data_IF_727376930952
#
_entry.id   IF_727376930952
#
_cell.length_a   1.000
_cell.length_b   1.000
_cell.length_c   1.000
_cell.angle_alpha   90.00
_cell.angle_beta   90.00
_cell.angle_gamma   90.00
#
_symmetry.space_group_name_H-M   'P 1'
#
loop_
_entity.id
_entity.type
_entity.pdbx_description
1 polymer ?
#
# COMPACT_ATOMS: atom_id res chain seq x y z
N UNK A 1 -15.34 -8.28 -11.87
CA UNK A 1 -14.33 -9.23 -10.97
C UNK A 1 -14.21 -8.90 -9.49
N UNK A 2 -15.05 -8.32 -9.20
CA UNK A 2 -15.36 -7.88 -7.49
C UNK A 2 -16.45 -8.59 -6.66
N UNK A 3 -17.49 -9.10 -7.47
CA UNK A 3 -18.40 -9.83 -6.93
C UNK A 3 -17.98 -11.23 -6.68
N UNK A 4 -17.50 -11.84 -8.23
CA UNK A 4 -16.92 -13.03 -8.45
C UNK A 4 -15.93 -12.92 -7.13
N UNK A 5 -14.58 -12.00 -6.84
CA UNK A 5 -13.75 -12.41 -5.93
C UNK A 5 -14.58 -12.30 -4.05
N UNK A 6 -15.21 -11.41 -4.20
CA UNK A 6 -16.18 -11.58 -2.79
C UNK A 6 -16.96 -13.05 -2.89
N UNK A 7 -17.59 -13.61 -3.33
CA UNK A 7 -18.52 -14.80 -3.74
C UNK A 7 -16.80 -15.99 -3.34
N UNK A 8 -15.97 -16.22 -4.13
CA UNK A 8 -14.77 -16.84 -4.07
C UNK A 8 -14.16 -16.46 -2.12
N UNK A 9 -14.12 -15.73 -1.91
CA UNK A 9 -13.64 -14.87 -0.41
C UNK A 9 -14.51 -15.75 0.72
N UNK A 10 -16.09 -15.71 0.65
CA UNK A 10 -17.13 -15.88 1.51
C UNK A 10 -17.01 -17.53 1.31
N UNK A 11 -16.47 -18.36 0.01
CA UNK A 11 -16.85 -19.81 0.04
C UNK A 11 -15.49 -19.98 0.59
N UNK A 12 -14.37 -19.71 0.90
CA UNK A 12 -13.13 -19.58 1.68
C UNK A 12 -13.34 -19.00 3.11
N UNK A 13 -13.40 -18.32 3.50
CA UNK A 13 -14.11 -18.43 4.90
C UNK A 13 -15.18 -19.24 5.10
N UNK A 14 -16.19 -19.59 4.62
CA UNK A 14 -17.09 -20.65 5.11
C UNK A 14 -16.43 -22.25 5.45
N UNK A 15 -15.20 -22.80 4.51
CA UNK A 15 -14.09 -23.99 4.39
C UNK A 15 -13.36 -23.48 5.17
N UNK A 16 -12.89 -22.60 6.17
CA UNK A 16 -12.25 -22.13 6.73
C UNK A 16 -10.71 -22.09 6.06
N UNK A 17 -10.44 -21.58 4.83
CA UNK A 17 -9.07 -21.62 3.99
C UNK A 17 -9.08 -20.23 4.29
N UNK A 18 -7.71 -20.08 4.70
CA UNK A 18 -7.28 -18.65 5.08
C UNK A 18 -5.87 -18.08 3.85
N UNK A 19 -5.90 -17.32 3.23
CA UNK A 19 -4.98 -16.94 2.23
C UNK A 19 -4.48 -15.90 2.73
N UNK A 20 -2.96 -14.98 2.60
CA UNK A 20 -2.28 -14.09 2.54
C UNK A 20 -1.65 -13.73 1.45
N UNK A 21 -1.31 -12.75 1.32
CA UNK A 21 -0.42 -12.26 0.05
C UNK A 21 -1.40 -10.84 -0.35
N UNK A 22 -1.28 -10.57 -2.30
CA UNK A 22 -1.51 -9.66 -2.63
C UNK A 22 -2.04 -9.93 -4.31
N UNK A 23 -2.61 -8.44 -4.24
CA UNK A 23 -3.83 -8.43 -5.59
C UNK A 23 -3.19 -7.23 -5.92
N UNK A 24 -3.15 -7.54 -7.39
CA UNK A 24 -2.64 -6.39 -8.98
C UNK A 24 -3.46 -6.30 -9.82
N UNK A 25 -4.26 -5.45 -9.95
CA UNK A 25 -4.75 -4.98 -11.05
C UNK A 25 -4.23 -4.54 -12.17
N UNK A 26 -4.47 -4.83 -13.91
CA UNK A 26 -3.43 -3.82 -14.69
C UNK A 26 -4.42 -3.95 -15.82
N UNK A 27 -4.21 -3.09 -16.68
CA UNK A 27 -5.46 -3.24 -18.21
C UNK A 27 -5.28 -4.17 -19.11
N UNK A 28 -6.41 -5.26 -19.54
CA UNK A 28 -5.45 -5.64 -20.95
C UNK A 28 -5.34 -4.79 -21.93
N UNK A 29 -4.93 -5.52 -23.03
CA UNK A 29 -4.75 -4.27 -24.19
C UNK A 29 -6.28 -3.71 -24.86
N UNK A 30 -7.26 -3.90 -24.06
CA UNK A 30 -8.97 -3.91 -24.86
C UNK A 30 -9.27 -2.51 -23.26
N UNK A 31 -8.46 -2.42 -22.54
CA UNK A 31 -8.32 -1.77 -21.39
C UNK A 31 -9.46 -2.45 -20.24
N UNK A 32 -9.63 -4.10 -20.92
CA UNK A 32 -10.43 -4.12 -19.39
C UNK A 32 -9.79 -4.80 -18.69
N UNK A 33 -9.99 -4.85 -17.09
CA UNK A 33 -9.22 -4.92 -15.84
C UNK A 33 -9.17 -6.55 -15.65
N UNK A 34 -8.11 -6.90 -15.65
CA UNK A 34 -7.65 -8.34 -15.02
C UNK A 34 -6.58 -7.99 -14.13
N UNK A 35 -6.84 -9.28 -12.71
CA UNK A 35 -6.37 -9.47 -11.66
C UNK A 35 -5.26 -10.30 -11.37
N UNK A 36 -3.77 -10.29 -11.33
CA UNK A 36 -2.74 -11.01 -10.93
C UNK A 36 -3.01 -11.09 -9.44
N UNK A 37 -3.00 -12.39 -9.12
CA UNK A 37 -2.70 -13.14 -7.61
C UNK A 37 -2.06 -13.79 -7.28
N UNK A 38 -0.92 -13.09 -6.05
CA UNK A 38 -0.32 -14.05 -5.08
C UNK A 38 -0.57 -14.15 -3.98
N UNK A 39 -0.91 -15.42 -4.07
CA UNK A 39 -1.41 -16.40 -2.87
C UNK A 39 -0.72 -16.82 -1.74
N UNK A 40 -0.62 -17.19 -0.40
CA UNK A 40 0.08 -17.76 0.52
C UNK A 40 -0.84 -18.59 0.71
N UNK A 41 -1.15 -20.26 1.06
CA UNK A 41 -1.82 -21.31 1.85
C UNK A 41 -1.19 -21.98 2.31
N UNK A 42 -1.99 -22.91 3.45
CA UNK A 42 -1.54 -23.69 3.66
C UNK A 42 -0.99 -25.13 2.45
N UNK A 43 0.08 -25.99 2.46
CA UNK A 43 0.20 -26.53 1.41
C UNK A 43 -1.04 -27.80 1.20
N UNK A 44 -1.72 -28.33 2.19
CA UNK A 44 -2.75 -29.36 2.35
C UNK A 44 -4.40 -28.63 1.74
N UNK A 45 -4.42 -27.50 2.05
CA UNK A 45 -5.32 -26.65 1.40
C UNK A 45 -5.43 -26.09 -0.06
N UNK A 46 -4.07 -26.00 -0.91
CA UNK A 46 -3.64 -25.43 -2.16
C UNK A 46 -4.65 -25.94 -3.18
N UNK A 47 -4.75 -27.22 -3.22
CA UNK A 47 -6.16 -28.39 -4.08
C UNK A 47 -7.14 -27.53 -4.28
N UNK A 48 -7.67 -27.48 -2.64
CA UNK A 48 -8.92 -26.86 -2.87
C UNK A 48 -9.05 -25.87 -3.26
N UNK A 49 -8.24 -24.30 -2.72
CA UNK A 49 -8.79 -23.12 -3.15
C UNK A 49 -8.44 -23.32 -4.93
N UNK A 50 -7.33 -23.51 -5.45
CA UNK A 50 -7.24 -24.20 -6.77
C UNK A 50 -8.33 -24.25 -7.24
N UNK A 51 -9.44 -25.63 -7.17
CA UNK A 51 -10.55 -25.99 -7.73
C UNK A 51 -11.68 -24.94 -7.61
N UNK A 52 -11.70 -24.31 -6.53
CA UNK A 52 -12.46 -23.23 -6.15
C UNK A 52 -12.30 -21.57 -6.53
N UNK A 53 -11.33 -21.40 -6.99
CA UNK A 53 -11.11 -20.35 -7.54
C UNK A 53 -11.62 -21.00 -8.68
N UNK A 54 -10.91 -21.94 -9.96
CA UNK A 54 -11.37 -21.96 -10.49
C UNK A 54 -12.36 -22.70 -11.18
N UNK A 55 -13.36 -23.30 -10.01
CA UNK A 55 -15.19 -23.20 -10.35
C UNK A 55 -15.73 -21.80 -10.22
N UNK A 56 -15.34 -20.85 -9.64
CA UNK A 56 -16.18 -19.78 -9.39
C UNK A 56 -15.32 -18.64 -10.78
N UNK A 57 -14.24 -19.12 -11.62
CA UNK A 57 -14.10 -17.92 -12.76
C UNK A 57 -14.92 -18.51 -14.05
N UNK A 58 -15.27 -20.31 -13.90
CA UNK A 58 -15.57 -20.79 -15.25
C UNK A 58 -17.11 -20.84 -14.72
N UNK A 59 -17.79 -19.84 -13.45
CA UNK A 59 -18.99 -19.99 -13.22
C UNK A 59 -20.12 -19.18 -14.19
N UNK A 60 -19.67 -18.07 -14.69
CA UNK A 60 -19.97 -17.40 -15.95
C UNK A 60 -19.55 -17.96 -17.79
N UNK A 61 -20.12 -18.22 -18.19
CA UNK A 61 -19.71 -18.62 -19.81
C UNK A 61 -18.52 -19.36 -19.91
N UNK A 62 -18.31 -20.78 -19.05
CA UNK A 62 -17.21 -21.41 -19.30
C UNK A 62 -17.19 -22.22 -20.30
N UNK A 63 -18.69 -22.15 -20.87
CA UNK A 63 -18.15 -22.99 -22.12
C UNK A 63 -18.11 -22.39 -23.57
N UNK A 64 -17.36 -20.93 -23.54
CA UNK A 64 -16.97 -20.57 -24.62
C UNK A 64 -15.72 -20.80 -24.84
N UNK A 65 -15.71 -21.24 -26.13
CA UNK A 65 -14.18 -21.17 -26.80
C UNK A 65 -13.26 -20.98 -25.94
N UNK A 66 -12.65 -22.21 -25.44
CA UNK A 66 -10.99 -21.48 -24.62
C UNK A 66 -11.33 -20.36 -23.00
N UNK A 67 -12.44 -20.75 -22.81
CA UNK A 67 -12.63 -20.51 -21.23
C UNK A 67 -11.69 -20.86 -20.90
N UNK A 68 -11.50 -22.16 -20.81
CA UNK A 68 -10.75 -23.26 -19.35
C UNK A 68 -9.14 -22.64 -19.67
N UNK A 69 -8.74 -22.00 -20.55
CA UNK A 69 -7.52 -21.41 -20.14
C UNK A 69 -7.30 -20.17 -20.34
N UNK A 70 -8.41 -19.49 -20.75
CA UNK A 70 -8.32 -18.08 -20.76
C UNK A 70 -8.52 -17.37 -19.30
N UNK A 71 -9.69 -18.21 -19.04
CA UNK A 71 -10.57 -17.39 -17.36
C UNK A 71 -10.06 -17.70 -16.20
N UNK A 72 -8.61 -18.87 -16.02
CA UNK A 72 -8.00 -18.97 -14.99
C UNK A 72 -6.84 -19.74 -15.21
N UNK A 73 -5.68 -19.27 -14.72
CA UNK A 73 -4.75 -19.92 -14.96
C UNK A 73 -3.78 -19.99 -13.37
N UNK A 74 -3.79 -21.01 -12.55
CA UNK A 74 -2.66 -20.76 -11.31
C UNK A 74 -1.28 -21.38 -11.45
N UNK A 75 -0.28 -20.97 -11.07
CA UNK A 75 1.08 -21.57 -11.37
C UNK A 75 1.47 -21.20 -9.83
N UNK A 76 2.48 -22.27 -9.68
CA UNK A 76 3.03 -22.51 -8.55
C UNK A 76 4.33 -21.68 -8.44
N UNK A 77 4.67 -21.14 -7.54
CA UNK A 77 6.14 -20.14 -7.18
C UNK A 77 7.37 -20.99 -7.19
N UNK A 78 8.20 -21.09 -8.35
CA UNK A 78 9.03 -21.48 -8.93
C UNK A 78 10.04 -20.86 -8.41
N UNK A 79 11.07 -20.72 -7.16
CA UNK A 79 11.98 -20.16 -6.48
C UNK A 79 13.19 -20.24 -7.53
N UNK A 80 13.41 -21.19 -8.60
CA UNK A 80 14.37 -21.33 -9.50
C UNK A 80 14.36 -20.05 -10.76
N UNK A 81 13.08 -19.66 -10.66
CA UNK A 81 12.45 -18.54 -12.05
C UNK A 81 12.49 -17.31 -11.31
N UNK A 82 11.93 -16.95 -10.02
CA UNK A 82 12.43 -15.93 -9.30
C UNK A 82 11.35 -16.24 -7.86
N UNK A 83 11.57 -15.33 -6.85
CA UNK A 83 11.17 -14.98 -5.62
C UNK A 83 9.64 -14.90 -5.91
N UNK A 84 8.62 -14.81 -4.99
CA UNK A 84 7.54 -14.22 -4.45
C UNK A 84 7.58 -12.73 -4.76
N UNK A 85 8.53 -12.59 -3.74
CA UNK A 85 8.58 -10.52 -3.70
C UNK A 85 9.50 -10.23 -5.14
N UNK A 86 10.42 -10.75 -6.01
CA UNK A 86 10.57 -10.91 -7.03
C UNK A 86 9.51 -10.44 -8.10
N UNK A 87 8.70 -11.51 -8.41
CA UNK A 87 7.10 -11.36 -9.03
C UNK A 87 6.76 -9.88 -8.51
N UNK A 88 5.90 -9.43 -7.73
CA UNK A 88 5.50 -8.53 -7.24
C UNK A 88 6.16 -7.40 -7.74
N UNK A 89 7.50 -7.09 -7.40
CA UNK A 89 8.39 -5.90 -8.17
C UNK A 89 8.24 -5.91 -9.00
N UNK A 90 8.41 -6.73 -10.11
CA UNK A 90 8.24 -6.55 -11.75
C UNK A 90 6.78 -6.26 -11.62
N UNK A 91 5.66 -6.62 -11.29
CA UNK A 91 4.90 -5.63 -11.80
C UNK A 91 4.46 -4.35 -11.06
N UNK A 92 5.03 -3.91 -9.71
CA UNK A 92 4.79 -2.72 -9.31
C UNK A 92 5.89 -1.99 -9.94
N UNK A 93 7.11 -2.25 -10.40
CA UNK A 93 7.87 -1.17 -11.11
C UNK A 93 7.19 -1.02 -12.53
N UNK A 94 6.50 -2.16 -13.43
CA UNK A 94 5.78 -1.96 -14.74
C UNK A 94 4.71 -0.75 -14.48
N UNK A 95 4.02 -0.62 -13.49
CA UNK A 95 2.65 0.39 -13.30
C UNK A 95 3.41 1.83 -12.85
N UNK A 96 4.43 1.62 -12.32
CA UNK A 96 4.84 2.87 -11.14
C UNK A 96 5.69 3.74 -12.13
N UNK A 97 7.33 2.86 -12.65
CA UNK A 97 7.80 3.52 -13.56
C UNK A 97 8.14 3.53 -14.68
N UNK A 98 8.12 2.34 -15.09
CA UNK A 98 8.19 1.66 -16.26
C UNK A 98 9.90 1.16 -16.28
N UNK A 99 10.89 1.24 -15.92
CA UNK A 99 11.85 1.32 -16.00
C UNK A 99 12.19 -0.10 -15.32
N UNK A 100 11.80 -1.22 -16.10
CA UNK A 100 12.42 -2.42 -15.75
C UNK A 100 13.59 -2.72 -17.63
N UNK A 101 14.46 -1.90 -16.57
CA UNK A 101 15.38 -2.21 -17.57
C UNK A 101 16.12 -3.71 -17.59
N UNK A 102 15.89 -4.84 -18.39
CA UNK A 102 17.06 -5.66 -18.10
C UNK A 102 18.50 -5.44 -19.43
N UNK A 103 18.96 -4.84 -19.74
CA UNK A 103 19.57 -4.73 -20.61
C UNK A 103 20.24 -3.26 -20.96
N UNK A 104 19.30 -2.55 -20.19
CA UNK A 104 19.90 -0.59 -20.70
C UNK A 104 18.85 -0.05 -22.13
N UNK A 105 18.26 -1.22 -22.94
CA UNK A 105 17.23 -0.83 -23.89
C UNK A 105 15.90 -0.76 -23.24
N UNK A 106 15.08 -0.06 -23.79
CA UNK A 106 13.54 0.16 -23.58
C UNK A 106 12.93 -0.49 -24.15
N UNK A 107 12.25 -1.21 -23.13
CA UNK A 107 11.05 -2.40 -23.26
C UNK A 107 10.04 -2.07 -24.25
N UNK A 108 10.20 -2.59 -25.25
CA UNK A 108 8.93 -2.65 -26.22
C UNK A 108 7.64 -3.04 -25.77
N UNK A 109 6.35 -2.38 -25.89
CA UNK A 109 5.30 -3.96 -25.75
C UNK A 109 5.25 -4.20 -27.37
N UNK A 110 4.21 -5.25 -27.34
CA UNK A 110 4.20 -6.10 -28.24
C UNK A 110 3.45 -5.02 -29.92
N UNK A 111 3.49 -3.76 -29.52
CA UNK A 111 3.03 -2.51 -30.46
C UNK A 111 4.33 -1.40 -30.90
N UNK A 112 4.86 -2.18 -30.10
CA UNK A 112 6.87 -1.26 -30.62
C UNK A 112 6.68 -0.20 -29.63
N UNK A 113 5.67 0.12 -28.99
CA UNK A 113 5.80 1.51 -27.42
C UNK A 113 7.03 1.15 -26.42
N UNK A 114 7.63 2.23 -26.38
CA UNK A 114 8.15 2.23 -25.36
C UNK A 114 7.62 2.30 -23.88
N UNK A 115 8.26 1.16 -23.05
CA UNK A 115 7.19 1.26 -21.62
C UNK A 115 7.32 2.14 -20.66
N UNK A 116 8.20 3.24 -21.06
CA UNK A 116 8.16 4.36 -19.89
C UNK A 116 6.78 5.29 -20.10
N UNK A 117 6.38 4.81 -21.20
CA UNK A 117 4.89 5.60 -21.70
C UNK A 117 3.53 5.15 -21.08
N UNK A 118 4.01 3.72 -20.78
CA UNK A 118 3.10 2.94 -20.41
C UNK A 118 1.99 3.17 -18.52
N UNK A 119 3.40 3.02 -17.75
CA UNK A 119 3.13 3.22 -16.24
C UNK A 119 2.50 4.65 -16.41
N UNK A 120 2.59 5.68 -16.77
CA UNK A 120 1.57 6.91 -16.36
C UNK A 120 0.16 6.75 -17.11
N UNK A 121 0.37 5.70 -18.26
CA UNK A 121 -1.79 5.28 -18.93
C UNK A 121 -1.95 4.80 -18.26
N UNK A 122 -0.98 3.45 -17.20
CA UNK A 122 -1.93 2.49 -16.43
C UNK A 122 -2.49 3.46 -15.23
N UNK A 123 -1.77 4.25 -14.49
CA UNK A 123 -2.18 5.08 -13.70
C UNK A 123 -3.11 6.01 -13.85
N UNK A 124 -3.00 6.77 -15.39
CA UNK A 124 -4.73 7.18 -15.68
C UNK A 124 -5.66 6.37 -15.43
N UNK A 125 -5.49 5.12 -16.10
CA UNK A 125 -6.60 4.69 -16.09
C UNK A 125 -7.25 3.74 -15.24
N UNK A 126 -6.55 3.92 -14.04
CA UNK A 126 -6.56 3.06 -12.70
C UNK A 126 -7.63 4.30 -12.10
N UNK A 127 -7.03 5.68 -12.48
CA UNK A 127 -7.69 6.95 -11.66
C UNK A 127 -8.77 7.12 -12.50
N UNK A 128 -9.12 6.89 -13.71
CA UNK A 128 -10.28 7.04 -14.38
C UNK A 128 -11.43 6.11 -13.92
N UNK A 129 -11.07 5.12 -13.82
CA UNK A 129 -11.76 4.21 -13.39
C UNK A 129 -12.02 3.95 -11.87
N UNK A 130 -11.28 4.32 -11.14
CA UNK A 130 -11.35 4.03 -9.41
C UNK A 130 -10.73 2.74 -9.12
N UNK A 131 -9.82 2.60 -9.70
CA UNK A 131 -9.06 1.13 -9.50
C UNK A 131 -8.03 1.02 -8.75
N UNK A 132 -8.38 0.56 -7.70
CA UNK A 132 -7.28 0.74 -6.79
C UNK A 132 -5.91 -0.64 -6.92
N UNK A 133 -5.07 -0.32 -7.81
CA UNK A 133 -4.07 -1.01 -8.61
C UNK A 133 -3.42 -2.35 -7.58
N UNK A 134 -2.64 -2.10 -6.36
CA UNK A 134 -2.24 -2.76 -5.55
C UNK A 134 -3.17 -2.79 -4.37
N UNK A 135 -3.15 -4.02 -3.43
CA UNK A 135 -4.12 -4.42 -2.24
C UNK A 135 -3.66 -5.82 -1.92
N UNK A 136 -2.70 -5.20 -0.65
CA UNK A 136 -2.20 -6.77 0.22
C UNK A 136 -3.90 -7.25 0.65
N UNK A 137 -3.44 -8.49 0.35
CA UNK A 137 -4.56 -9.59 1.44
C UNK A 137 -4.24 -9.74 2.33
N UNK A 138 -5.00 -10.33 3.32
CA UNK A 138 -4.66 -10.61 4.67
C UNK A 138 -3.72 -9.22 5.62
N UNK A 139 -2.89 -10.12 6.11
CA UNK A 139 -2.04 -9.42 7.47
C UNK A 139 -2.75 -8.23 8.12
N UNK A 140 -1.71 -7.67 9.16
CA UNK A 140 -2.20 -6.63 10.05
C UNK A 140 -2.56 -5.16 9.35
N UNK A 141 -3.23 -4.42 9.42
CA UNK A 141 -3.12 -3.18 9.49
C UNK A 141 -1.79 -2.08 8.58
N UNK A 142 -1.24 -1.93 7.86
CA UNK A 142 -0.32 -0.80 7.74
C UNK A 142 -0.55 0.75 8.59
N UNK A 143 -1.95 0.77 8.97
CA UNK A 143 -1.96 1.49 9.51
C UNK A 143 -1.50 1.88 11.51
N UNK A 144 -1.44 0.43 11.53
CA UNK A 144 -1.23 0.18 13.06
C UNK A 144 0.16 0.17 12.88
N UNK A 145 1.11 -0.84 12.33
CA UNK A 145 2.55 -0.64 11.67
C UNK A 145 2.77 1.40 11.48
N UNK A 146 2.46 1.92 11.27
CA UNK A 146 2.47 3.55 10.78
C UNK A 146 2.81 4.15 12.58
N UNK A 147 1.41 3.81 13.10
CA UNK A 147 1.27 4.83 14.60
C UNK A 147 2.20 3.68 15.51
N UNK A 148 2.67 2.79 15.38
CA UNK A 148 3.50 2.35 15.95
C UNK A 148 4.85 2.98 16.16
N UNK A 149 5.07 2.97 14.54
CA UNK A 149 6.50 4.09 14.35
C UNK A 149 6.61 5.34 15.53
N UNK A 150 5.18 6.28 15.39
CA UNK A 150 5.59 7.24 16.25
C UNK A 150 5.02 7.81 17.76
N UNK A 151 5.31 5.67 18.17
CA UNK A 151 5.70 5.63 19.50
C UNK A 151 6.86 5.95 19.79
N UNK A 152 7.40 6.62 21.11
CA UNK A 152 9.03 6.23 21.27
C UNK A 152 9.33 5.11 21.70
N UNK A 153 8.61 5.00 22.54
CA UNK A 153 8.17 4.02 23.95
C UNK A 153 6.82 3.34 24.46
N UNK A 154 6.70 2.36 24.28
CA UNK A 154 5.45 1.90 25.39
C UNK A 154 5.51 1.21 26.29
N UNK A 155 4.83 1.23 27.52
CA UNK A 155 4.50 0.61 28.45
C UNK A 155 3.29 -0.26 28.76
N UNK A 156 3.37 -0.85 27.43
CA UNK A 156 3.07 -2.20 27.39
C UNK A 156 3.50 -3.49 26.73
N UNK A 157 3.73 -4.54 27.19
CA UNK A 157 4.42 -5.97 26.38
C UNK A 157 4.27 -6.39 24.93
N UNK A 158 2.63 -5.81 24.92
CA UNK A 158 1.93 -6.08 23.84
C UNK A 158 2.48 -5.27 22.60
N UNK A 159 2.01 -3.73 23.05
CA UNK A 159 2.41 -2.96 22.16
C UNK A 159 4.17 -2.56 22.06
N UNK A 160 4.28 -2.93 22.82
CA UNK A 160 6.33 -2.99 22.48
C UNK A 160 6.43 -3.78 21.72
N UNK A 161 6.43 -5.14 21.93
CA UNK A 161 6.67 -5.97 20.88
C UNK A 161 6.25 -6.11 19.57
N UNK A 162 5.37 -5.07 19.35
CA UNK A 162 4.95 -5.03 17.67
C UNK A 162 5.64 -3.45 17.81
N UNK A 163 5.54 -2.33 18.64
CA UNK A 163 6.25 -1.50 18.17
C UNK A 163 7.90 -1.69 17.97
N UNK A 164 8.66 -2.20 18.42
CA UNK A 164 10.25 -2.91 18.04
C UNK A 164 10.19 -3.27 16.86
N UNK A 165 9.77 -4.12 16.03
CA UNK A 165 9.52 -4.55 14.77
C UNK A 165 9.65 -3.47 14.16
N UNK A 166 8.61 -2.95 14.49
CA UNK A 166 7.92 -1.35 13.49
C UNK A 166 9.20 -0.62 13.32
N UNK A 167 10.03 -0.06 14.44
CA UNK A 167 11.04 0.79 14.45
C UNK A 167 12.25 0.28 13.98
N UNK A 168 12.95 -1.18 14.06
CA UNK A 168 13.51 -1.06 13.18
C UNK A 168 13.08 -2.21 11.66
N UNK A 169 11.80 -1.73 10.70
CA UNK A 169 11.59 -1.94 10.14
C UNK A 169 11.63 -3.26 9.31
N UNK A 170 11.55 -4.11 10.72
CA UNK A 170 10.78 -5.56 10.34
C UNK A 170 9.28 -5.75 10.18
N UNK A 171 8.89 -6.00 9.08
CA UNK A 171 7.78 -6.62 8.92
C UNK A 171 7.19 -7.65 9.13
N UNK A 172 8.33 -8.51 9.16
CA UNK A 172 8.02 -10.28 9.77
C UNK A 172 7.79 -10.26 11.17
N UNK A 173 8.69 -9.77 12.00
CA UNK A 173 8.09 -9.52 13.27
C UNK A 173 7.20 -8.72 13.90
N UNK A 174 6.27 -7.93 13.03
CA UNK A 174 5.32 -7.29 13.50
C UNK A 174 4.21 -8.30 12.88
N UNK A 175 4.37 -8.73 11.90
CA UNK A 175 3.32 -9.91 11.35
C UNK A 175 3.18 -10.48 12.60
N UNK A 176 3.76 -11.42 12.87
CA UNK A 176 4.11 -12.30 14.49
C UNK A 176 3.49 -11.67 15.41
N UNK A 177 4.01 -10.42 15.51
CA UNK A 177 3.26 -9.56 17.16
C UNK A 177 2.13 -9.21 16.68
N UNK A 178 1.14 -9.48 15.91
CA UNK A 178 -0.10 -9.17 15.43
C UNK A 178 -0.88 -10.31 15.01
N UNK A 179 -0.40 -11.29 14.95
CA UNK A 179 -0.77 -13.00 15.69
C UNK A 179 -0.74 -13.65 14.45
N UNK A 180 -0.11 -12.98 13.29
CA UNK A 180 0.27 -13.59 12.35
C UNK A 180 -0.61 -13.24 10.98
N UNK A 181 -0.29 -13.54 9.80
CA UNK A 181 -0.85 -13.02 8.35
C UNK A 181 -2.37 -13.48 8.61
N UNK A 182 -2.93 -14.38 8.70
CA UNK A 182 -4.08 -14.31 8.68
C UNK A 182 -5.56 -14.25 9.76
N UNK A 183 -4.75 -13.74 10.85
CA UNK A 183 -5.60 -13.20 12.07
C UNK A 183 -6.32 -12.56 11.51
N UNK A 184 -7.79 -12.83 12.23
CA UNK A 184 -8.94 -11.97 11.70
C UNK A 184 -9.02 -10.25 12.68
N UNK A 185 -9.36 -9.88 12.43
CA UNK A 185 -9.61 -8.03 12.79
C UNK A 185 -9.83 -8.03 14.51
N UNK A 186 -10.54 -9.34 14.75
CA UNK A 186 -11.18 -8.84 16.38
C UNK A 186 -10.08 -9.89 17.44
N UNK A 187 -9.41 -10.80 16.54
CA UNK A 187 -8.23 -11.21 17.12
C UNK A 187 -6.89 -10.68 16.98
N UNK A 188 -6.79 -9.42 15.99
CA UNK A 188 -5.48 -8.41 16.58
C UNK A 188 -5.47 -7.58 17.57
N UNK A 189 -4.43 -7.98 18.33
CA UNK A 189 -3.90 -7.49 19.71
C UNK A 189 -4.29 -5.77 19.74
N UNK A 190 -3.89 -5.40 18.88
CA UNK A 190 -3.56 -3.99 18.25
C UNK A 190 -4.36 -3.28 17.18
N UNK A 191 -5.43 -2.38 17.65
CA UNK A 191 -6.48 -1.73 16.53
C UNK A 191 -6.20 -0.45 16.58
N UNK A 192 -6.69 0.21 15.52
CA UNK A 192 -6.72 1.82 15.83
C UNK A 192 -7.79 2.33 16.91
N UNK A 193 -7.47 3.70 17.42
CA UNK A 193 -7.63 4.17 18.03
C UNK A 193 -8.66 5.71 16.89
N UNK A 194 -9.80 5.28 17.27
CA UNK A 194 -10.43 6.76 16.35
C UNK A 194 -11.56 7.47 16.98
N UNK A 195 -11.85 8.48 17.36
CA UNK A 195 -12.43 9.24 17.53
C UNK A 195 -13.78 10.38 17.09
N UNK A 196 -14.87 10.58 16.86
CA UNK A 196 -15.47 11.72 16.41
C UNK A 196 -15.56 12.82 17.80
N UNK A 197 -14.94 13.87 16.63
CA UNK A 197 -14.46 15.09 17.64
C UNK A 197 -15.85 16.51 17.77
N UNK A 198 -16.34 16.50 18.66
CA UNK A 198 -17.27 17.48 18.89
C UNK A 198 -17.19 19.18 19.52
N UNK A 199 -17.67 19.73 19.36
CA UNK A 199 -17.60 21.34 19.92
C UNK A 199 -18.33 21.19 21.57
N UNK A 200 -17.34 21.68 22.37
CA UNK A 200 -17.68 21.66 23.76
C UNK A 200 -18.82 22.44 24.37
N UNK A 201 -19.28 23.67 23.17
CA UNK A 201 -19.58 24.49 23.72
C UNK A 201 -21.13 24.40 22.65
N UNK A 202 -21.46 23.73 21.46
CA UNK A 202 -22.56 23.68 20.80
C UNK A 202 -23.16 22.03 20.77
N UNK A 203 -21.84 21.45 21.03
CA UNK A 203 -22.21 19.74 20.73
C UNK A 203 -22.02 19.07 19.58
N UNK A 204 -22.29 20.33 18.59
CA UNK A 204 -22.17 19.76 16.92
C UNK A 204 -21.16 19.03 16.95
N UNK A 205 -20.63 17.90 15.90
CA UNK A 205 -19.42 17.46 15.24
C UNK A 205 -18.53 18.03 14.68
N UNK A 206 -17.26 18.39 14.96
CA UNK A 206 -16.74 19.09 14.46
C UNK A 206 -15.94 18.21 12.87
N UNK A 207 -16.06 17.05 13.10
CA UNK A 207 -15.87 16.14 11.54
C UNK A 207 -17.53 15.56 11.72
N UNK A 208 -17.54 15.36 10.26
CA UNK A 208 -18.50 15.02 9.43
C UNK A 208 -18.78 13.36 9.87
N UNK A 209 -20.09 13.49 10.75
CA UNK A 209 -20.44 11.83 10.99
C UNK A 209 -20.45 10.96 10.49
N UNK A 210 -20.82 11.45 8.89
CA UNK A 210 -20.65 10.55 7.88
C UNK A 210 -19.85 10.29 6.93
N UNK A 211 -19.80 9.62 6.44
CA UNK A 211 -18.81 9.64 4.71
C UNK A 211 -19.32 10.15 3.65
N UNK A 212 -18.71 10.53 2.41
CA UNK A 212 -19.60 10.78 1.25
C UNK A 212 -20.72 9.78 0.86
N UNK A 213 -21.02 8.79 1.44
CA UNK A 213 -22.19 7.58 1.24
C UNK A 213 -23.08 7.87 2.56
N UNK A 214 -22.78 8.64 3.33
CA UNK A 214 -23.77 8.99 4.41
C UNK A 214 -23.85 7.71 5.67
N UNK A 215 -22.72 6.86 5.40
CA UNK A 215 -22.92 6.12 6.59
C UNK A 215 -22.21 6.29 7.62
N UNK A 216 -22.39 5.94 8.87
CA UNK A 216 -21.83 6.34 9.74
C UNK A 216 -20.44 6.48 10.08
N UNK A 217 -19.54 7.43 10.07
CA UNK A 217 -17.75 8.14 10.09
C UNK A 217 -17.88 6.87 11.13
N UNK A 218 -16.57 6.60 11.09
CA UNK A 218 -15.81 5.76 12.68
C UNK A 218 -14.95 6.85 13.26
N UNK A 219 -14.78 8.29 13.09
CA UNK A 219 -14.04 9.21 13.25
C UNK A 219 -12.46 9.47 12.79
N UNK A 220 -11.87 9.73 13.27
CA UNK A 220 -10.77 10.99 12.78
C UNK A 220 -9.54 9.38 13.76
N UNK A 221 -8.62 9.24 13.05
CA UNK A 221 -7.42 8.53 13.96
C UNK A 221 -6.61 9.57 14.81
N UNK A 222 -6.80 9.15 15.78
CA UNK A 222 -5.87 9.86 16.83
C UNK A 222 -4.28 8.94 17.61
N UNK A 223 -4.96 7.72 17.67
CA UNK A 223 -3.75 6.78 18.28
C UNK A 223 -4.06 5.07 18.04
N UNK A 224 -3.42 4.02 18.93
CA UNK A 224 -3.85 3.04 18.94
C UNK A 224 -4.67 2.44 20.43
N UNK A 225 -5.19 1.39 19.67
CA UNK A 225 -6.15 0.86 21.34
C UNK A 225 -5.68 -0.66 21.62
N UNK A 226 -4.93 -0.97 22.39
CA UNK A 226 -4.79 -2.01 23.13
C UNK A 226 -4.58 -2.59 24.50
N UNK A 227 -4.94 -3.93 24.89
CA UNK A 227 -5.11 -3.91 26.67
C UNK A 227 -6.32 -2.98 27.21
N UNK A 228 -7.45 -2.46 26.87
CA UNK A 228 -8.07 -1.56 27.12
C UNK A 228 -7.54 0.03 27.51
N UNK A 229 -6.42 0.09 26.71
CA UNK A 229 -5.93 1.39 26.76
C UNK A 229 -5.43 2.15 25.42
N UNK A 230 -5.41 3.13 25.39
CA UNK A 230 -5.38 4.11 24.14
C UNK A 230 -3.85 4.56 24.14
N UNK A 231 -3.15 4.63 23.34
CA UNK A 231 -1.95 5.15 22.99
C UNK A 231 -2.25 6.54 21.81
N UNK A 232 -2.11 7.06 22.29
CA UNK A 232 -1.90 8.56 21.24
C UNK A 232 -0.71 8.95 20.85
N UNK A 233 -0.68 8.68 19.33
CA UNK A 233 0.01 8.82 18.85
C UNK A 233 0.14 10.26 17.25
N UNK A 234 -1.12 10.98 17.76
CA UNK A 234 -1.72 12.29 16.82
C UNK A 234 -1.42 13.02 17.71
N UNK A 235 -0.85 13.43 18.49
CA UNK A 235 -0.80 15.44 19.38
C UNK A 235 -1.05 16.37 18.20
N UNK A 236 -1.08 16.67 17.25
CA UNK A 236 -0.99 18.15 16.61
C UNK A 236 -2.44 17.99 16.26
N UNK A 237 -3.31 18.81 16.12
CA UNK A 237 -4.24 19.19 15.20
C UNK A 237 -4.10 20.34 14.36
N UNK A 238 -4.24 19.79 12.69
CA UNK A 238 -4.14 20.59 11.78
C UNK A 238 -5.39 21.72 11.26
N UNK A 239 -5.41 23.20 11.07
CA UNK A 239 -6.69 23.84 11.16
C UNK A 239 -6.32 24.72 10.35
N UNK A 240 -6.99 24.74 9.09
CA UNK A 240 -6.67 25.26 8.10
C UNK A 240 -7.49 27.03 7.76
N UNK A 241 -6.48 28.06 8.36
CA UNK A 241 -7.34 28.79 8.69
C UNK A 241 -6.74 30.26 7.56
N UNK A 242 -7.80 30.86 6.91
CA UNK A 242 -7.72 32.16 6.22
C UNK A 242 -6.50 32.93 6.67
N UNK A 243 -5.12 33.36 5.89
CA UNK A 243 -4.22 34.18 6.47
C UNK A 243 -4.87 35.72 7.26
N UNK A 244 -4.79 35.90 8.49
CA UNK A 244 -5.34 36.74 9.03
C UNK A 244 -4.76 38.45 8.71
N UNK A 245 -3.75 38.23 7.65
CA UNK A 245 -2.76 39.44 7.19
C UNK A 245 -2.87 39.00 5.69
N UNK A 246 -3.41 39.17 4.87
CA UNK A 246 -3.04 39.60 3.49
C UNK A 246 -1.43 39.38 3.48
N UNK A 247 -0.44 38.22 3.03
CA UNK A 247 1.25 38.83 2.88
C UNK A 247 0.97 39.41 1.38
N UNK A 248 0.84 40.82 1.37
CA UNK A 248 1.47 41.22 0.03
C UNK A 248 2.53 39.96 -0.93
N UNK A 249 2.14 39.66 -1.56
CA UNK A 249 2.37 38.59 -2.39
C UNK A 249 3.38 39.19 -2.91
N UNK A 250 4.62 38.95 -2.00
CA UNK A 250 5.90 39.48 -2.81
C UNK A 250 6.25 39.02 -4.29
N UNK A 251 6.67 39.79 -4.79
CA UNK A 251 6.53 40.12 -6.00
C UNK A 251 6.70 38.86 -6.66
N UNK A 252 5.88 37.87 -7.44
CA UNK A 252 5.84 36.56 -8.47
C UNK A 252 7.32 36.89 -9.17
N UNK A 253 8.46 38.25 -9.20
CA UNK A 253 9.50 37.62 -9.89
C UNK A 253 10.41 37.07 -9.17
N UNK A 254 10.20 37.34 -7.18
CA UNK A 254 11.18 37.21 -6.58
C UNK A 254 11.38 35.72 -6.30
N UNK A 255 12.41 35.46 -6.80
CA UNK A 255 13.44 34.04 -6.70
C UNK A 255 13.59 33.94 -4.97
N UNK A 256 13.14 34.52 -4.45
CA UNK A 256 13.43 34.49 -2.88
C UNK A 256 12.88 33.58 -1.95
N UNK A 257 11.40 33.14 -2.52
CA UNK A 257 10.58 31.85 -1.80
C UNK A 257 11.63 30.17 -2.35
N UNK A 258 11.74 30.23 -3.96
CA UNK A 258 12.51 29.34 -4.38
C UNK A 258 13.79 29.48 -3.71
N UNK A 259 14.77 30.13 -2.98
CA UNK A 259 15.46 29.90 -2.59
C UNK A 259 15.49 29.91 -1.09
N UNK A 260 14.47 30.09 -0.60
CA UNK A 260 13.75 29.37 0.86
C UNK A 260 13.69 28.24 0.72
N UNK A 261 13.14 27.85 -0.13
CA UNK A 261 12.37 25.95 -0.74
C UNK A 261 13.59 25.53 -0.68
N UNK A 262 14.96 25.90 -1.51
CA UNK A 262 16.09 24.90 -1.49
C UNK A 262 16.11 25.01 -0.19
N UNK A 263 16.68 26.18 0.36
CA UNK A 263 17.34 26.04 2.11
C UNK A 263 16.76 25.23 2.45
N UNK A 264 15.30 24.66 3.07
CA UNK A 264 14.44 23.74 3.94
C UNK A 264 14.53 22.57 2.89
N UNK A 265 14.89 22.03 1.53
CA UNK A 265 14.85 21.20 1.23
C UNK A 265 16.23 20.62 1.11
N UNK A 266 17.39 21.24 1.38
CA UNK A 266 18.83 21.28 1.19
C UNK A 266 18.83 19.72 1.70
N UNK A 267 18.64 18.42 1.18
CA UNK A 267 19.44 17.09 1.45
C UNK A 267 20.93 17.71 1.71
N UNK A 268 21.31 18.10 2.89
CA UNK A 268 22.42 17.74 3.11
C UNK A 268 23.24 16.54 2.19
N UNK A 269 24.87 17.09 1.87
CA UNK A 269 25.24 16.04 0.73
C UNK A 269 25.85 15.05 2.03
N UNK A 270 25.65 13.55 1.85
CA UNK A 270 26.16 12.67 2.78
C UNK A 270 27.60 12.76 2.86
N UNK A 271 27.98 12.60 3.76
CA UNK A 271 29.98 12.86 4.01
C UNK A 271 30.36 11.34 3.65
N UNK A 272 31.27 11.07 3.26
CA UNK A 272 32.23 10.08 3.14
C UNK A 272 32.64 9.10 4.31
N UNK A 273 32.49 9.45 5.26
CA UNK A 273 32.33 8.68 6.73
C UNK A 273 30.80 7.95 6.85
N UNK A 274 29.84 9.06 6.30
CA UNK A 274 28.65 8.28 6.58
C UNK A 274 28.41 6.96 5.52
N UNK A 275 28.99 7.48 4.32
CA UNK A 275 29.16 6.24 3.09
C UNK A 275 29.77 5.22 3.43
N UNK A 276 30.80 5.09 4.47
CA UNK A 276 31.69 3.93 4.34
C UNK A 276 31.34 3.40 5.72
N UNK A 277 30.66 3.76 6.76
CA UNK A 277 29.74 2.93 7.77
C UNK A 277 28.77 2.19 7.34
N UNK A 278 28.31 1.96 5.96
CA UNK A 278 27.16 1.46 5.50
C UNK A 278 27.41 0.16 5.19
N UNK A 279 26.90 -0.76 5.58
CA UNK A 279 27.17 -1.97 5.40
C UNK A 279 26.84 -2.90 3.53
N UNK A 280 27.88 -3.13 3.28
CA UNK A 280 28.93 -3.51 2.07
C UNK A 280 27.53 -4.54 1.25
N UNK A 281 26.63 -5.19 2.11
CA UNK A 281 25.51 -5.53 1.08
C UNK A 281 24.51 -4.75 0.50
N UNK A 282 24.75 -2.70 0.70
CA UNK A 282 23.66 -2.21 0.75
C UNK A 282 23.50 -1.66 -0.74
N UNK A 283 24.44 -2.28 -1.62
CA UNK A 283 24.79 -1.78 -3.18
C UNK A 283 23.51 -1.95 -3.88
N UNK A 284 22.35 -2.03 -4.29
CA UNK A 284 20.94 -1.96 -4.96
C UNK A 284 20.63 -0.98 -4.97
N UNK A 285 20.66 0.00 -4.46
CA UNK A 285 19.84 1.43 -4.27
C UNK A 285 20.25 2.97 -4.68
N UNK A 286 22.00 2.99 -5.18
CA UNK A 286 22.56 4.18 -5.28
C UNK A 286 23.26 4.71 -6.55
N UNK A 287 23.41 3.44 -7.52
CA UNK A 287 24.04 4.17 -8.36
C UNK A 287 23.78 4.84 -10.10
N UNK A 288 22.23 5.43 -9.69
CA UNK A 288 21.67 6.05 -10.63
C UNK A 288 20.55 7.70 -10.42
N UNK A 289 21.40 8.58 -9.31
CA UNK A 289 20.76 9.63 -8.81
C UNK A 289 21.50 10.69 -8.95
N UNK A 290 22.67 10.61 -10.12
CA UNK A 290 23.07 12.06 -10.06
C UNK A 290 23.31 12.27 -11.73
N UNK A 291 22.00 12.94 -12.34
CA UNK A 291 21.65 13.60 -13.16
C UNK A 291 20.44 14.58 -13.31
N UNK A 292 19.55 14.32 -12.76
CA UNK A 292 18.30 15.10 -12.66
C UNK A 292 17.46 15.23 -11.12
N UNK A 293 17.32 16.27 -11.14
CA UNK A 293 16.63 16.27 -9.66
C UNK A 293 14.92 16.48 -10.07
N UNK A 294 14.76 15.02 -9.29
CA UNK A 294 13.40 15.25 -9.34
C UNK A 294 12.87 15.21 -7.37
N UNK A 295 11.55 15.96 -7.79
CA UNK A 295 10.86 16.10 -6.08
C UNK A 295 11.08 14.28 -5.75
N UNK A 296 10.98 14.34 -4.40
CA UNK A 296 10.65 12.84 -4.30
C UNK A 296 9.49 12.64 -4.62
N UNK A 297 8.97 11.87 -5.33
CA UNK A 297 8.35 11.14 -6.17
C UNK A 297 6.74 10.70 -4.65
N UNK A 298 7.44 10.82 -3.25
CA UNK A 298 6.38 10.44 -2.35
C UNK A 298 5.36 11.54 -1.38
N UNK A 299 4.23 11.77 -2.18
CA UNK A 299 3.02 12.21 -1.70
C UNK A 299 2.93 11.05 -0.69
N UNK A 300 2.21 11.52 0.64
CA UNK A 300 2.28 10.16 1.35
C UNK A 300 0.44 9.91 0.95
N UNK A 301 0.52 8.84 0.04
CA UNK A 301 -0.82 8.06 0.04
C UNK A 301 -1.57 7.47 1.38
N UNK A 302 -1.82 8.37 1.58
CA UNK A 302 -3.31 8.24 2.75
C UNK A 302 -4.24 7.03 1.78
N UNK A 303 -3.62 5.46 2.40
CA UNK A 303 -4.37 4.69 1.36
C UNK A 303 -5.51 4.32 2.11
N UNK A 304 -6.49 5.47 2.48
CA UNK A 304 -7.78 5.47 3.06
C UNK A 304 -8.86 6.16 2.31
N UNK A 305 -9.17 5.16 0.97
CA UNK A 305 -9.99 4.75 0.10
C UNK A 305 -10.59 3.49 -0.34
#
# INVERSE_FOLDING_TARGET
>A
MSNLWCQIRAQLDRDGIRTYGFRIAEPHHDGIPHWHLMLFVEPELKHHLDELMRTYALLKEGDEPGAKDARFQAVDIDYERGSATGYIVNYICKNIDGEFQKNGEDAQDWYGNLSKNVAPRVRAWASIHGIRQFQQLGGPPVTVWRELHRLPHADDEIVEAARQPADKSDWAGFIEAMNGPCAKRVDQPIKTAKWLEYDQDTGECLDCPVNQYGEPSKGKLFGLYANEQYWLTRLFRWEVQRPTHTRELHDPSSIAWLERLSHLTQIRAVTQAEIDALPADTAYAWEKLNSEMHPPPWSSVNNCT
#
